data_IF_215629292219
#
_entry.id   IF_215629292219
#
_cell.length_a   1.000
_cell.length_b   1.000
_cell.length_c   1.000
_cell.angle_alpha   90.00
_cell.angle_beta   90.00
_cell.angle_gamma   90.00
#
_symmetry.space_group_name_H-M   'P 1'
#
loop_
_entity.id
_entity.type
_entity.pdbx_description
1 polymer ?
#
# COMPACT_ATOMS: atom_id res chain seq x y z
N UNK A 1 -27.21 9.95 -4.50
CA UNK A 1 -26.03 8.84 -4.56
C UNK A 1 -24.74 9.44 -4.09
N UNK A 2 -24.03 8.78 -2.70
CA UNK A 2 -22.60 9.36 -2.73
C UNK A 2 -21.32 8.58 -3.19
N UNK A 3 -20.80 8.78 -4.37
CA UNK A 3 -19.80 8.51 -5.26
C UNK A 3 -18.47 9.24 -4.16
N UNK A 4 -18.09 7.79 -3.54
CA UNK A 4 -16.41 8.09 -2.55
C UNK A 4 -15.36 6.81 -2.20
N UNK A 5 -14.37 7.25 -2.69
CA UNK A 5 -13.50 8.17 -3.17
C UNK A 5 -12.45 8.00 -4.22
N UNK A 6 -11.20 8.78 -3.98
CA UNK A 6 -9.93 8.77 -5.03
C UNK A 6 -8.90 8.18 -3.94
N UNK A 7 -8.21 7.20 -3.52
CA UNK A 7 -7.78 6.43 -2.68
C UNK A 7 -6.24 6.41 -2.95
N UNK A 8 -5.44 7.38 -2.01
CA UNK A 8 -4.20 8.19 -2.09
C UNK A 8 -3.35 6.78 -2.34
N UNK A 9 -3.81 5.48 -2.04
CA UNK A 9 -2.93 4.18 -2.00
C UNK A 9 -2.58 3.65 -3.68
N UNK A 10 -3.61 3.36 -4.50
CA UNK A 10 -3.73 2.79 -5.43
C UNK A 10 -4.51 4.03 -6.47
N UNK A 11 -4.17 5.09 -6.25
CA UNK A 11 -4.72 6.15 -7.23
C UNK A 11 -6.30 5.78 -7.73
N UNK A 12 -6.84 4.98 -7.50
CA UNK A 12 -8.05 4.81 -7.79
C UNK A 12 -9.30 4.87 -7.12
N UNK A 13 -10.46 5.30 -8.44
CA UNK A 13 -12.15 5.65 -7.47
C UNK A 13 -12.34 4.62 -7.07
N UNK A 14 -12.67 4.67 -5.64
CA UNK A 14 -13.24 3.39 -4.99
C UNK A 14 -14.82 3.79 -4.80
N UNK A 15 -15.49 3.01 -4.77
CA UNK A 15 -17.17 3.26 -4.31
C UNK A 15 -17.07 2.24 -2.65
N UNK A 16 -17.68 3.01 -2.25
CA UNK A 16 -17.52 2.56 -0.86
C UNK A 16 -19.08 2.88 0.08
N UNK A 17 -19.78 2.74 -0.81
CA UNK A 17 -21.71 2.53 -0.40
C UNK A 17 -22.18 2.09 -1.12
N UNK A 18 -23.62 0.67 -1.12
CA UNK A 18 -24.14 0.14 -1.89
C UNK A 18 -24.63 0.92 -3.00
N UNK A 19 -24.95 0.87 -3.55
CA UNK A 19 -25.39 1.56 -5.06
C UNK A 19 -26.81 1.00 -5.76
N UNK A 20 -26.95 -0.47 -4.74
CA UNK A 20 -27.96 -1.20 -5.22
C UNK A 20 -28.22 -2.34 -6.36
N UNK A 21 -26.95 -2.71 -7.10
CA UNK A 21 -26.57 -3.42 -7.63
C UNK A 21 -25.29 -4.37 -7.35
N UNK A 22 -24.99 -5.67 -7.47
CA UNK A 22 -24.05 -6.46 -6.96
C UNK A 22 -22.79 -5.83 -7.70
N UNK A 23 -21.74 -6.15 -6.87
CA UNK A 23 -20.14 -5.59 -6.96
C UNK A 23 -19.13 -6.23 -6.35
N UNK A 24 -18.15 -6.78 -7.67
CA UNK A 24 -16.96 -7.77 -6.97
C UNK A 24 -16.01 -7.06 -6.40
N UNK A 25 -15.99 -5.84 -6.43
CA UNK A 25 -14.73 -5.13 -5.92
C UNK A 25 -15.23 -3.44 -5.87
N UNK A 26 -14.43 -3.06 -4.60
CA UNK A 26 -14.59 -1.41 -3.96
C UNK A 26 -14.45 -1.09 -5.05
N UNK A 27 -13.73 -0.50 -6.15
CA UNK A 27 -13.06 0.11 -7.01
C UNK A 27 -14.21 0.07 -8.07
N UNK A 28 -14.45 1.53 -8.85
CA UNK A 28 -15.28 2.09 -9.96
C UNK A 28 -14.99 1.34 -11.17
N UNK A 29 -15.77 0.33 -11.64
CA UNK A 29 -15.68 0.01 -12.95
C UNK A 29 -16.57 0.65 -13.95
N UNK A 30 -16.33 -0.26 -15.50
CA UNK A 30 -16.98 0.12 -16.16
C UNK A 30 -18.41 0.12 -16.58
N UNK A 31 -18.67 -1.07 -15.54
CA UNK A 31 -19.85 -1.40 -15.41
C UNK A 31 -20.63 -0.34 -13.96
N UNK A 32 -20.14 -0.40 -13.27
CA UNK A 32 -20.81 0.62 -12.73
C UNK A 32 -21.00 2.11 -13.29
N UNK A 33 -19.70 2.60 -13.88
CA UNK A 33 -20.29 3.79 -14.71
C UNK A 33 -21.40 3.69 -15.55
N UNK A 34 -21.75 2.50 -16.31
CA UNK A 34 -22.95 2.38 -17.16
C UNK A 34 -23.95 2.38 -16.26
N UNK A 35 -23.93 1.97 -15.26
CA UNK A 35 -25.59 2.07 -14.43
C UNK A 35 -25.36 3.37 -13.51
N UNK A 36 -24.36 4.12 -13.62
CA UNK A 36 -24.34 5.30 -12.85
C UNK A 36 -25.22 6.16 -13.96
N UNK A 37 -24.97 6.35 -15.21
CA UNK A 37 -24.98 7.08 -16.21
C UNK A 37 -26.43 6.66 -16.65
N UNK A 38 -26.75 5.33 -17.26
CA UNK A 38 -28.20 4.97 -16.77
C UNK A 38 -29.39 5.47 -15.66
N UNK A 39 -29.03 5.76 -14.09
CA UNK A 39 -29.40 5.85 -13.39
C UNK A 39 -29.60 7.75 -13.57
N UNK A 40 -28.35 8.53 -13.86
CA UNK A 40 -28.08 9.74 -14.03
C UNK A 40 -29.15 10.49 -15.27
N UNK A 41 -29.47 9.34 -16.38
CA UNK A 41 -30.64 9.65 -17.32
C UNK A 41 -31.82 9.68 -16.52
N UNK A 42 -32.18 8.18 -16.16
CA UNK A 42 -33.47 8.11 -16.03
C UNK A 42 -34.01 9.36 -14.88
N UNK A 43 -33.31 9.61 -13.43
CA UNK A 43 -33.94 10.85 -12.61
C UNK A 43 -33.44 12.09 -12.98
N UNK A 44 -32.38 12.21 -14.20
CA UNK A 44 -31.96 13.99 -14.06
C UNK A 44 -31.89 14.62 -15.20
N UNK A 45 -32.28 12.96 -16.34
CA UNK A 45 -32.07 14.16 -17.60
C UNK A 45 -30.63 13.93 -18.14
N UNK A 46 -29.76 13.85 -17.63
CA UNK A 46 -28.13 13.80 -17.60
C UNK A 46 -27.52 12.40 -18.82
N UNK A 47 -27.62 13.37 -20.00
CA UNK A 47 -27.07 11.50 -20.87
C UNK A 47 -25.47 11.93 -21.22
N UNK A 48 -24.91 12.91 -20.96
CA UNK A 48 -23.17 13.76 -21.28
C UNK A 48 -22.48 12.66 -20.38
N UNK A 49 -22.13 11.56 -20.96
CA UNK A 49 -21.27 10.64 -20.57
C UNK A 49 -19.74 11.39 -20.05
N UNK A 50 -19.49 11.88 -20.54
CA UNK A 50 -18.07 12.80 -20.69
C UNK A 50 -18.14 13.82 -18.91
N UNK A 51 -19.32 14.76 -19.05
CA UNK A 51 -19.88 15.48 -18.17
C UNK A 51 -19.71 14.68 -16.82
N UNK A 52 -20.54 13.31 -16.81
CA UNK A 52 -20.76 12.67 -15.48
C UNK A 52 -19.53 12.29 -15.25
N UNK A 53 -18.63 11.43 -16.12
CA UNK A 53 -17.19 11.20 -15.59
C UNK A 53 -16.26 12.69 -15.12
N UNK A 54 -16.41 13.47 -15.86
CA UNK A 54 -15.91 15.04 -15.22
C UNK A 54 -16.12 15.16 -13.71
N UNK A 55 -17.70 14.59 -13.49
CA UNK A 55 -17.98 15.29 -12.04
C UNK A 55 -17.72 14.04 -10.49
N UNK A 56 -17.70 13.04 -11.45
CA UNK A 56 -16.89 11.58 -10.54
C UNK A 56 -15.61 11.93 -9.81
N UNK A 57 -14.53 12.53 -11.14
CA UNK A 57 -13.55 12.73 -11.45
C UNK A 57 -13.23 13.77 -9.66
N UNK A 58 -14.21 14.66 -10.00
CA UNK A 58 -13.95 16.01 -9.04
C UNK A 58 -14.42 15.17 -7.86
N UNK A 59 -15.79 14.95 -7.62
CA UNK A 59 -16.27 14.48 -5.94
C UNK A 59 -15.22 13.53 -5.71
N UNK A 60 -14.64 12.77 -6.10
CA UNK A 60 -13.28 11.65 -6.05
C UNK A 60 -12.63 12.00 -5.28
N UNK A 61 -11.84 13.30 -5.92
CA UNK A 61 -10.65 14.36 -5.80
C UNK A 61 -10.89 14.89 -4.55
N UNK A 62 -12.03 15.28 -4.44
CA UNK A 62 -12.59 16.54 -3.21
C UNK A 62 -12.60 15.64 -1.82
N UNK A 63 -12.66 14.63 -2.06
CA UNK A 63 -13.39 13.70 -0.64
C UNK A 63 -12.07 12.19 -1.12
N UNK A 64 -10.74 12.44 -1.25
CA UNK A 64 -9.62 12.29 -1.58
C UNK A 64 -9.71 11.26 -0.07
N UNK A 65 -8.96 9.89 0.65
CA UNK A 65 -8.48 9.27 1.63
C UNK A 65 -7.16 8.53 1.64
N UNK A 66 -7.23 7.70 2.26
CA UNK A 66 -5.03 6.88 2.20
C UNK A 66 -5.56 6.01 3.51
N UNK A 67 -6.13 4.58 2.70
CA UNK A 67 -6.65 3.36 3.54
C UNK A 67 -5.76 3.10 5.14
N UNK A 68 -4.79 3.03 4.58
CA UNK A 68 -3.65 2.59 5.56
C UNK A 68 -3.75 3.49 6.35
N UNK A 69 -3.63 5.28 6.46
CA UNK A 69 -3.90 6.17 7.01
C UNK A 69 -5.00 5.91 7.98
N UNK A 70 -6.47 5.49 7.86
CA UNK A 70 -7.66 5.86 8.37
C UNK A 70 -7.45 4.25 8.91
N UNK A 71 -6.64 3.71 8.90
CA UNK A 71 -6.55 1.52 9.26
C UNK A 71 -5.53 2.36 10.58
N UNK A 72 -4.50 2.70 10.47
CA UNK A 72 -3.52 3.46 11.83
C UNK A 72 -3.92 4.37 12.74
N UNK A 73 -5.02 5.38 12.40
CA UNK A 73 -5.34 6.19 12.91
C UNK A 73 -6.57 5.55 14.13
N UNK A 74 -7.42 4.00 13.59
CA UNK A 74 -8.61 3.25 13.94
C UNK A 74 -7.52 2.56 14.99
N UNK A 75 -6.83 2.04 15.06
CA UNK A 75 -5.79 1.38 15.86
C UNK A 75 -6.20 1.74 17.69
N UNK A 76 -6.23 0.71 18.36
CA UNK A 76 -5.84 1.60 19.81
C UNK A 76 -4.94 0.24 20.36
N UNK A 77 -4.12 0.91 20.99
CA UNK A 77 -2.51 0.32 21.68
C UNK A 77 -3.56 -0.79 23.13
N UNK A 78 -3.05 -1.86 23.58
CA UNK A 78 -3.42 -2.37 24.63
C UNK A 78 -2.68 -2.51 25.68
N UNK A 79 -1.62 -1.44 25.31
CA UNK A 79 -0.52 -1.41 26.70
C UNK A 79 0.68 -2.46 26.70
N UNK A 80 1.04 -3.70 25.53
CA UNK A 80 1.27 -4.33 25.55
C UNK A 80 2.72 -3.93 24.88
N UNK A 81 4.18 -4.44 25.01
CA UNK A 81 5.24 -3.85 23.75
C UNK A 81 5.20 -5.39 23.10
N UNK A 82 4.99 -4.87 21.87
CA UNK A 82 5.19 -6.82 20.97
C UNK A 82 6.38 -6.14 20.19
N UNK A 83 7.05 -4.93 19.75
CA UNK A 83 7.90 -4.98 18.41
C UNK A 83 9.34 -5.87 19.17
N UNK A 84 9.48 -5.60 20.33
CA UNK A 84 10.68 -5.76 21.14
C UNK A 84 11.12 -7.50 20.54
N UNK A 85 10.09 -8.20 20.52
CA UNK A 85 9.80 -9.83 20.90
C UNK A 85 9.27 -10.24 19.31
N UNK A 86 8.89 -8.81 18.19
CA UNK A 86 8.14 -9.59 17.37
C UNK A 86 9.33 -10.31 16.16
N UNK A 87 10.47 -9.95 16.10
CA UNK A 87 11.02 -11.12 14.94
C UNK A 87 11.30 -12.70 15.84
N UNK A 88 12.05 -12.61 16.73
CA UNK A 88 11.95 -13.64 17.47
C UNK A 88 10.86 -14.49 17.63
N UNK A 89 9.27 -13.89 17.83
CA UNK A 89 8.50 -14.92 18.27
C UNK A 89 7.88 -14.88 16.95
N UNK A 90 7.96 -14.73 15.57
CA UNK A 90 7.65 -14.94 14.20
C UNK A 90 8.44 -15.64 13.35
N UNK A 91 9.99 -15.53 13.45
CA UNK A 91 10.56 -15.69 12.75
C UNK A 91 12.17 -16.56 13.56
N UNK A 92 11.76 -16.72 14.55
CA UNK A 92 13.00 -17.25 15.85
C UNK A 92 14.35 -16.36 15.39
N UNK A 93 14.40 -15.07 15.60
CA UNK A 93 15.20 -13.97 15.22
C UNK A 93 16.11 -13.67 16.94
N UNK A 94 17.01 -13.49 16.88
CA UNK A 94 18.03 -13.35 18.35
C UNK A 94 16.90 -11.99 19.16
N UNK A 95 16.90 -12.11 20.22
CA UNK A 95 16.07 -10.60 21.18
C UNK A 95 17.26 -9.57 21.77
N UNK A 96 18.14 -9.66 20.62
CA UNK A 96 19.23 -8.26 20.93
C UNK A 96 18.38 -7.01 20.55
N UNK A 97 19.54 -5.49 20.62
CA UNK A 97 19.43 -4.47 20.74
C UNK A 97 18.80 -4.42 19.01
N UNK A 98 19.52 -4.92 18.57
CA UNK A 98 20.27 -4.70 17.05
C UNK A 98 18.93 -5.13 16.23
N UNK A 99 18.24 -6.41 16.73
CA UNK A 99 17.10 -6.75 16.24
C UNK A 99 15.70 -6.06 16.35
N UNK A 100 15.83 -5.92 17.47
CA UNK A 100 14.91 -4.58 18.03
C UNK A 100 14.85 -3.14 17.43
N UNK A 101 16.15 -2.52 17.30
CA UNK A 101 15.89 -1.09 16.67
C UNK A 101 15.72 -1.20 15.02
N UNK A 102 16.32 -2.60 14.45
CA UNK A 102 16.12 -2.88 13.41
C UNK A 102 14.55 -2.92 12.76
N UNK A 103 14.07 -3.28 13.15
CA UNK A 103 12.34 -3.55 13.27
C UNK A 103 11.56 -2.13 13.32
N UNK A 104 11.98 -1.62 14.41
CA UNK A 104 11.54 -0.62 15.30
C UNK A 104 11.78 0.54 14.07
N UNK A 105 12.61 0.93 13.83
CA UNK A 105 13.39 2.00 12.75
C UNK A 105 12.41 1.49 11.26
N UNK A 106 12.64 -0.03 11.01
CA UNK A 106 11.45 0.20 9.69
C UNK A 106 10.03 0.30 9.97
N UNK A 107 9.58 -0.47 11.14
CA UNK A 107 8.00 0.07 11.61
C UNK A 107 7.85 2.13 11.08
N UNK A 108 8.38 2.28 12.13
CA UNK A 108 8.59 3.97 12.17
C UNK A 108 8.89 4.70 10.79
N UNK A 109 9.38 4.07 9.90
CA UNK A 109 9.89 4.41 8.56
C UNK A 109 8.41 4.35 8.21
N UNK A 110 7.73 2.68 8.17
CA UNK A 110 6.43 2.68 7.61
C UNK A 110 4.96 3.55 7.80
N UNK A 111 5.77 3.82 8.95
CA UNK A 111 4.27 4.90 9.48
C UNK A 111 4.32 6.08 9.35
N UNK A 112 5.72 6.66 9.37
CA UNK A 112 6.08 7.91 8.60
C UNK A 112 5.89 8.37 7.56
N UNK A 113 5.47 7.21 6.35
CA UNK A 113 5.71 7.89 5.32
C UNK A 113 4.46 7.76 4.51
N UNK A 114 2.98 6.82 5.42
CA UNK A 114 1.99 7.30 5.22
C UNK A 114 1.15 8.36 5.97
N UNK A 115 2.08 9.20 6.85
CA UNK A 115 1.40 10.15 7.74
C UNK A 115 2.45 11.32 7.25
N UNK A 116 3.26 11.02 6.59
CA UNK A 116 4.03 12.18 5.64
C UNK A 116 4.12 11.30 3.85
N UNK A 117 3.58 11.37 3.32
CA UNK A 117 3.92 11.23 1.80
C UNK A 117 5.45 12.20 1.21
N UNK A 118 5.87 11.75 0.70
CA UNK A 118 7.04 12.35 -0.17
C UNK A 118 8.27 12.50 0.98
N UNK A 119 8.01 12.08 2.33
CA UNK A 119 9.55 11.62 3.59
C UNK A 119 10.06 10.68 3.08
N UNK A 120 11.56 11.12 2.51
CA UNK A 120 12.59 10.50 2.13
C UNK A 120 13.11 9.54 3.30
N UNK A 121 12.64 7.85 3.16
CA UNK A 121 13.96 6.98 4.06
C UNK A 121 14.29 6.17 3.13
N UNK A 122 15.71 5.55 3.43
CA UNK A 122 16.37 4.68 2.81
C UNK A 122 16.66 4.00 3.51
N UNK A 123 16.38 3.50 4.05
CA UNK A 123 16.71 2.07 5.33
C UNK A 123 15.58 0.95 4.38
N UNK A 124 16.34 -0.24 4.40
CA UNK A 124 15.60 -1.30 3.93
C UNK A 124 16.12 -2.46 4.97
N UNK A 125 14.85 -3.38 5.71
CA UNK A 125 14.99 -4.16 6.35
C UNK A 125 15.32 -5.38 5.41
N UNK A 126 16.50 -6.13 6.17
CA UNK A 126 17.12 -7.15 5.37
C UNK A 126 16.90 -8.22 6.40
N UNK A 127 15.94 -9.54 6.08
CA UNK A 127 15.63 -10.37 6.92
C UNK A 127 16.38 -11.65 6.41
N UNK A 128 17.57 -12.33 7.07
CA UNK A 128 18.58 -13.75 6.75
C UNK A 128 17.74 -14.62 7.40
N UNK A 129 17.16 -15.38 6.89
CA UNK A 129 16.89 -17.07 7.33
C UNK A 129 16.50 -18.04 5.97
N UNK A 130 16.62 -19.32 6.64
CA UNK A 130 16.15 -20.42 4.93
C UNK A 130 14.50 -20.39 4.43
N UNK A 131 14.48 -20.61 3.47
CA UNK A 131 13.22 -20.38 2.67
C UNK A 131 12.07 -21.35 3.32
N UNK A 132 11.20 -20.65 3.29
CA UNK A 132 9.68 -21.00 4.34
C UNK A 132 10.16 -20.78 5.74
N UNK A 133 11.17 -20.23 5.88
CA UNK A 133 10.83 -19.19 7.61
C UNK A 133 9.96 -18.57 8.12
N UNK A 134 8.79 -18.20 7.02
CA UNK A 134 7.45 -17.18 7.46
C UNK A 134 7.84 -15.65 7.28
N UNK A 135 8.90 -15.63 6.44
CA UNK A 135 9.18 -13.84 6.19
C UNK A 135 8.08 -13.30 5.58
N UNK A 136 7.63 -13.30 4.46
CA UNK A 136 7.02 -13.05 3.58
C UNK A 136 5.24 -13.17 4.26
N UNK A 137 5.28 -14.50 4.89
CA UNK A 137 3.24 -14.24 5.69
C UNK A 137 3.59 -13.09 6.33
N UNK A 138 5.07 -12.76 7.36
CA UNK A 138 5.19 -12.24 8.27
C UNK A 138 5.08 -10.69 8.16
N UNK A 139 5.14 -10.14 7.02
CA UNK A 139 5.12 -8.60 6.70
C UNK A 139 3.98 -8.61 5.57
N UNK A 140 3.77 -9.63 5.14
CA UNK A 140 1.91 -9.50 4.80
C UNK A 140 1.12 -9.69 5.65
N UNK A 141 0.93 -10.18 6.50
CA UNK A 141 0.20 -9.81 8.39
C UNK A 141 0.50 -8.35 8.99
N UNK A 142 1.42 -7.90 8.84
CA UNK A 142 2.42 -6.32 9.31
C UNK A 142 1.59 -5.28 8.39
N UNK A 143 0.95 -5.63 7.00
CA UNK A 143 0.25 -4.94 5.98
C UNK A 143 -0.69 -4.43 6.56
N UNK A 144 -1.19 -5.39 7.68
CA UNK A 144 -2.75 -5.35 8.33
C UNK A 144 -4.14 -5.71 6.97
N UNK A 145 -3.42 -5.66 5.78
CA UNK A 145 -4.36 -6.02 4.46
C UNK A 145 -4.01 -6.48 3.19
N UNK A 146 -3.99 -8.34 2.81
CA UNK A 146 -3.42 -8.49 1.68
C UNK A 146 -2.95 -7.64 0.39
N UNK A 147 -4.08 -6.52 0.38
CA UNK A 147 -3.69 -5.98 -0.87
C UNK A 147 -3.10 -4.54 -0.41
N UNK A 148 -2.11 -4.88 0.62
CA UNK A 148 -1.48 -3.56 0.90
C UNK A 148 -0.27 -4.18 1.32
N UNK A 149 0.18 -5.71 0.56
CA UNK A 149 1.69 -6.17 0.97
C UNK A 149 1.56 -6.52 -1.16
N UNK A 150 3.41 -6.85 -1.01
CA UNK A 150 3.40 -7.35 -2.59
C UNK A 150 4.95 -8.01 -2.31
N UNK A 151 5.08 -9.12 -2.80
CA UNK A 151 6.25 -9.41 -3.20
C UNK A 151 6.59 -9.78 -4.86
N UNK A 152 5.92 -9.54 -5.59
CA UNK A 152 6.26 -9.06 -6.90
C UNK A 152 7.19 -8.29 -7.57
N UNK A 153 8.10 -7.65 -6.85
CA UNK A 153 8.85 -6.64 -7.40
C UNK A 153 10.29 -7.31 -6.96
N UNK A 154 10.66 -8.09 -8.27
CA UNK A 154 11.96 -8.83 -8.22
C UNK A 154 13.18 -7.97 -8.59
N UNK A 155 12.92 -7.00 -9.22
CA UNK A 155 14.13 -5.41 -9.23
C UNK A 155 13.82 -4.30 -9.53
N UNK A 156 14.47 -3.50 -9.22
CA UNK A 156 14.13 -1.97 -9.37
C UNK A 156 14.53 -1.40 -10.53
N UNK A 157 14.92 -2.10 -11.42
CA UNK A 157 15.05 -1.90 -13.28
C UNK A 157 13.65 -1.94 -14.06
N UNK A 158 13.24 -2.73 -13.53
CA UNK A 158 11.82 -3.15 -14.33
C UNK A 158 11.20 -2.06 -14.85
N UNK A 159 10.82 -1.76 -15.95
CA UNK A 159 9.70 -0.60 -16.75
C UNK A 159 8.58 -0.35 -15.82
N UNK A 160 8.14 -1.45 -15.13
CA UNK A 160 6.53 -1.71 -14.62
C UNK A 160 6.89 -1.22 -12.77
N UNK A 161 8.06 -1.07 -12.52
CA UNK A 161 8.56 -0.46 -11.17
C UNK A 161 7.39 0.31 -10.47
N UNK A 162 6.38 1.23 -11.14
CA UNK A 162 5.72 2.20 -10.25
C UNK A 162 4.47 1.46 -10.31
N UNK A 163 4.16 0.10 -11.15
CA UNK A 163 2.45 0.07 -11.14
C UNK A 163 2.78 -0.61 -9.99
N UNK A 164 4.06 -1.63 -9.90
CA UNK A 164 3.96 -2.77 -8.42
C UNK A 164 4.21 -1.82 -6.80
N UNK A 165 4.79 -0.76 -7.30
CA UNK A 165 4.84 0.09 -6.26
C UNK A 165 3.56 0.74 -5.53
N UNK A 166 2.77 0.92 -6.43
CA UNK A 166 1.20 1.47 -6.68
C UNK A 166 0.56 0.88 -5.84
N UNK A 167 -0.62 0.94 -4.92
CA UNK A 167 -0.94 -0.20 -4.16
C UNK A 167 -0.65 -0.53 -3.17
N UNK A 168 0.44 -0.40 -2.78
CA UNK A 168 0.88 -1.36 -1.81
C UNK A 168 1.75 -0.35 -0.42
N UNK A 169 1.45 -0.82 0.78
CA UNK A 169 2.15 0.31 2.07
C UNK A 169 3.53 -0.70 1.73
N UNK A 170 3.44 -2.31 2.37
CA UNK A 170 5.23 -3.22 2.46
C UNK A 170 5.52 -3.81 0.92
N UNK A 171 6.37 -3.80 0.74
CA UNK A 171 6.91 -4.51 -0.66
C UNK A 171 8.22 -5.49 -0.31
N UNK A 172 7.95 -6.39 -0.33
CA UNK A 172 8.85 -7.43 -0.40
C UNK A 172 10.31 -7.58 -1.75
N UNK A 173 11.26 -7.32 -1.59
CA UNK A 173 11.78 -7.30 -2.86
C UNK A 173 12.45 -9.14 -2.96
N UNK A 174 11.90 -9.95 -3.74
CA UNK A 174 12.03 -11.63 -3.89
C UNK A 174 13.27 -11.92 -4.69
N UNK A 175 14.32 -10.55 -4.71
CA UNK A 175 15.62 -10.60 -5.73
C UNK A 175 16.90 -9.54 -5.47
N UNK A 176 16.88 -9.36 -3.93
CA UNK A 176 18.06 -8.29 -4.12
C UNK A 176 19.47 -8.72 -4.34
N UNK A 177 20.01 -8.36 -6.15
CA UNK A 177 21.17 -8.50 -6.53
C UNK A 177 21.62 -7.29 -6.36
N UNK A 178 22.32 -7.08 -4.77
CA UNK A 178 23.07 -6.07 -3.79
C UNK A 178 24.49 -6.38 -4.10
N UNK A 179 24.95 -5.09 -5.47
CA UNK A 179 26.10 -4.97 -5.58
C UNK A 179 27.52 -4.68 -4.21
N UNK A 180 27.34 -5.60 -3.34
CA UNK A 180 28.39 -6.16 -3.10
C UNK A 180 29.39 -7.00 -2.72
N UNK A 181 29.94 -6.28 -3.71
CA UNK A 181 31.86 -8.05 -4.19
C UNK A 181 31.99 -8.80 -2.99
N UNK A 182 31.11 -9.49 -2.97
CA UNK A 182 31.37 -10.69 -1.59
C UNK A 182 30.63 -12.07 -2.12
N UNK A 183 31.57 -13.31 -1.97
CA UNK A 183 31.03 -14.72 -2.63
C UNK A 183 29.88 -15.01 -0.99
N UNK A 184 28.83 -15.67 -1.03
CA UNK A 184 28.26 -16.07 -0.47
C UNK A 184 26.73 -16.55 -0.30
N UNK A 185 26.75 -18.11 -0.81
CA UNK A 185 25.90 -18.56 -0.98
C UNK A 185 24.49 -18.62 0.44
N UNK A 186 23.33 -17.85 0.19
CA UNK A 186 22.41 -18.41 0.66
C UNK A 186 21.49 -16.91 0.46
N UNK A 187 20.33 -16.91 0.30
CA UNK A 187 19.24 -15.29 -0.32
C UNK A 187 18.08 -14.74 0.88
N UNK A 188 17.52 -14.11 0.59
CA UNK A 188 16.15 -14.06 0.63
C UNK A 188 16.06 -12.96 2.22
N UNK A 189 15.59 -12.20 2.28
CA UNK A 189 15.51 -10.52 1.46
C UNK A 189 15.11 -9.43 1.51
N UNK A 190 14.33 -8.21 1.26
CA UNK A 190 14.80 -6.72 1.54
C UNK A 190 12.82 -5.97 1.23
N UNK A 191 13.11 -5.16 1.98
CA UNK A 191 11.63 -4.61 2.41
C UNK A 191 11.74 -3.20 1.88
N UNK A 192 10.81 -2.72 1.25
CA UNK A 192 10.91 -1.20 0.54
C UNK A 192 9.54 -1.09 1.52
N UNK A 193 9.43 0.22 1.43
CA UNK A 193 8.13 1.21 1.67
C UNK A 193 8.21 1.74 0.14
N UNK A 194 6.79 1.89 0.19
CA UNK A 194 6.23 2.99 -1.35
C UNK A 194 6.97 4.20 -1.47
N UNK A 195 8.10 4.69 -2.85
CA UNK A 195 9.21 5.54 -2.39
C UNK A 195 8.19 7.10 -2.19
N UNK A 196 9.13 8.10 -2.24
CA UNK A 196 8.32 9.17 -2.00
C UNK A 196 8.03 9.98 -3.47
N UNK A 197 6.93 9.89 -2.84
CA UNK A 197 5.62 10.74 -4.61
C UNK A 197 6.47 11.97 -4.47
N UNK A 198 6.59 12.62 -5.07
CA UNK A 198 7.21 13.99 -5.69
C UNK A 198 5.45 14.67 -6.22
N UNK A 199 4.89 15.88 -5.77
CA UNK A 199 3.97 16.42 -5.90
C UNK A 199 4.36 17.30 -7.05
N UNK A 200 3.75 16.42 -8.00
CA UNK A 200 3.91 17.65 -9.56
C UNK A 200 3.00 18.60 -9.59
N UNK A 201 3.01 18.77 -8.89
CA UNK A 201 1.95 20.23 -8.88
C UNK A 201 3.10 21.69 -8.41
N UNK A 202 4.73 21.53 -8.21
CA UNK A 202 5.48 22.75 -7.89
C UNK A 202 6.22 22.61 -9.10
N UNK A 203 5.87 22.27 -10.31
CA UNK A 203 6.90 22.36 -11.35
C UNK A 203 5.81 23.14 -12.98
N UNK A 204 5.54 24.38 -12.39
CA UNK A 204 4.77 25.55 -13.15
C UNK A 204 5.12 27.00 -12.39
#
# INVERSE_FOLDING_TARGET
MTLRYLNFLSELIDIVKPLGWERTSTTLTDMDMNYLLLYLEENYGLTSEKKVQSAIKIVANENRYHPVRDYLNSLQWDGTERIRYALHHFLGADTDEYTYEALKLFLMGAIRRVFRPGSKFEVMLCLVGGQGAGKSTFFRLLAGRDEWFSDDLKKLDDENVYRKLQGHWIIEMSEMIATANAKSNEKEYTVILKPPERNLQSAV
#
